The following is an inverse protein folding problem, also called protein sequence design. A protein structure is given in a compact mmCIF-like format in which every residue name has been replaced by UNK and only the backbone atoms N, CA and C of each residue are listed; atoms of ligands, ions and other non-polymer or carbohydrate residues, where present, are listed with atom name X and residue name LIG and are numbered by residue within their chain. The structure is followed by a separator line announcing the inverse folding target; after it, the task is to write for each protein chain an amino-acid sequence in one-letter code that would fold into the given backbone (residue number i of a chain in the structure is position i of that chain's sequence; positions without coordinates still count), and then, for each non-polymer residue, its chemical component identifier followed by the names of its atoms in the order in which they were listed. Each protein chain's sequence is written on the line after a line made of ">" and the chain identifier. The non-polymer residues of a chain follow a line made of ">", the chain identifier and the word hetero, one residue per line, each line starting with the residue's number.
data_IF_720412782934
#
_entry.id   IF_720412782934
#
_cell.length_a   1.000
_cell.length_b   1.000
_cell.length_c   1.000
_cell.angle_alpha   90.00
_cell.angle_beta   90.00
_cell.angle_gamma   90.00
#
_symmetry.space_group_name_H-M   'P 1'
#
loop_
_entity.id
_entity.type
_entity.pdbx_description
1 polymer ?
#
# COMPACT_ATOMS: atom_id res chain seq x y z
N UNK A 1 2.94 9.19 12.85
CA UNK A 1 3.59 8.65 12.65
C UNK A 1 5.11 8.15 13.53
N UNK A 2 6.09 8.49 12.90
CA UNK A 2 7.04 8.50 13.31
C UNK A 2 7.67 9.71 14.56
N UNK A 3 7.61 10.52 14.57
CA UNK A 3 7.14 11.30 15.77
C UNK A 3 6.72 10.84 17.17
N UNK A 4 5.15 10.67 16.32
CA UNK A 4 4.48 9.51 17.86
C UNK A 4 5.25 8.54 18.35
N UNK A 5 5.85 7.91 17.71
CA UNK A 5 6.43 6.43 18.11
C UNK A 5 8.29 7.24 18.71
N UNK A 6 8.66 7.76 18.22
CA UNK A 6 9.62 8.33 18.88
C UNK A 6 9.68 9.06 19.86
N UNK A 7 8.37 10.02 20.21
CA UNK A 7 7.88 10.52 21.48
C UNK A 7 7.40 9.72 22.87
N UNK A 8 6.86 8.47 22.18
CA UNK A 8 6.21 7.52 23.18
C UNK A 8 6.93 5.91 23.10
N UNK A 9 8.53 6.26 23.15
CA UNK A 9 9.19 5.22 22.78
C UNK A 9 8.34 4.00 22.43
N UNK A 10 7.84 3.96 21.08
CA UNK A 10 7.57 2.67 20.53
C UNK A 10 8.27 2.35 19.66
N UNK A 11 8.56 0.98 19.56
CA UNK A 11 8.71 0.00 18.11
C UNK A 11 7.40 0.02 16.97
N UNK A 12 7.81 0.75 16.02
CA UNK A 12 6.64 0.98 14.61
C UNK A 12 7.15 0.26 13.64
N UNK A 13 6.78 -1.06 13.25
CA UNK A 13 7.24 -1.57 11.70
C UNK A 13 6.22 -1.27 10.87
N UNK A 14 6.88 -0.84 9.52
CA UNK A 14 5.44 -0.84 8.71
C UNK A 14 5.92 -2.08 7.79
N UNK A 15 4.72 -2.58 7.43
CA UNK A 15 5.17 -3.93 6.37
C UNK A 15 5.46 -3.50 5.11
N UNK A 16 6.40 -3.30 4.61
CA UNK A 16 6.96 -3.14 3.49
C UNK A 16 7.42 -4.71 2.61
N UNK A 17 7.64 -6.17 3.06
CA UNK A 17 7.95 -7.02 3.11
C UNK A 17 8.74 -7.42 1.76
N UNK A 18 8.01 -6.71 0.62
CA UNK A 18 8.85 -6.64 -0.78
C UNK A 18 10.22 -6.50 -0.91
N UNK A 19 10.47 -4.95 -0.35
CA UNK A 19 12.04 -4.83 0.08
C UNK A 19 12.60 -5.77 0.61
N UNK A 20 12.45 -6.78 1.07
CA UNK A 20 13.44 -7.90 1.79
C UNK A 20 13.10 -8.88 0.97
N UNK A 21 13.12 -9.51 -0.10
CA UNK A 21 12.53 -10.23 -0.70
C UNK A 21 14.07 -10.73 -1.72
N UNK A 22 14.73 -11.84 -0.91
CA UNK A 22 16.18 -11.97 -1.64
C UNK A 22 16.36 -12.01 -2.83
N UNK A 23 15.46 -12.32 -3.97
CA UNK A 23 15.71 -12.39 -5.28
C UNK A 23 15.47 -11.11 -6.22
N UNK A 24 14.61 -10.52 -5.20
CA UNK A 24 14.10 -8.71 -5.53
C UNK A 24 15.36 -7.93 -5.30
N UNK A 25 16.29 -8.50 -4.22
CA UNK A 25 17.38 -7.10 -3.88
C UNK A 25 18.42 -7.61 -5.12
N UNK A 26 18.65 -9.08 -5.10
CA UNK A 26 19.35 -9.35 -6.52
C UNK A 26 19.25 -9.13 -7.17
N UNK A 27 18.08 -9.28 -8.14
CA UNK A 27 18.06 -8.20 -9.32
C UNK A 27 18.29 -6.75 -9.28
N UNK A 28 17.59 -6.11 -7.99
CA UNK A 28 18.03 -4.73 -8.21
C UNK A 28 19.91 -4.81 -8.24
N UNK A 29 20.45 -5.13 -7.38
CA UNK A 29 21.81 -5.54 -7.42
C UNK A 29 22.78 -5.74 -9.22
N UNK A 30 22.03 -6.99 -9.17
CA UNK A 30 22.53 -7.17 -10.59
C UNK A 30 22.53 -6.46 -11.91
N UNK A 31 21.08 -5.95 -12.00
CA UNK A 31 20.48 -5.01 -13.24
C UNK A 31 20.18 -3.67 -13.02
N UNK A 32 20.38 -3.06 -11.73
CA UNK A 32 19.51 -1.92 -11.68
C UNK A 32 20.71 -1.06 -11.25
N UNK A 33 21.55 -1.50 -10.10
CA UNK A 33 22.88 -0.95 -9.48
C UNK A 33 23.80 -0.93 -10.67
N UNK A 34 24.03 -1.77 -11.29
CA UNK A 34 25.12 -2.58 -12.37
C UNK A 34 24.91 -1.36 -13.69
N UNK A 35 23.58 -0.94 -13.56
CA UNK A 35 23.43 -0.28 -14.74
C UNK A 35 22.98 -0.76 -16.45
N UNK A 36 22.66 -2.13 -16.15
CA UNK A 36 22.44 -3.21 -17.34
C UNK A 36 21.53 -3.07 -17.81
N UNK A 37 20.18 -1.82 -17.20
CA UNK A 37 19.17 -1.92 -18.29
C UNK A 37 19.16 -0.44 -19.20
N UNK A 38 20.33 0.52 -19.00
CA UNK A 38 20.76 1.06 -19.39
C UNK A 38 19.47 2.49 -18.96
N UNK A 39 19.12 3.19 -19.93
CA UNK A 39 18.18 4.42 -19.78
C UNK A 39 17.03 3.93 -19.55
N UNK A 40 15.88 3.92 -18.38
CA UNK A 40 14.25 3.72 -18.25
C UNK A 40 13.76 4.12 -18.97
N UNK A 41 13.21 4.42 -19.99
CA UNK A 41 11.88 5.43 -20.53
C UNK A 41 10.77 5.00 -19.70
N UNK A 42 10.58 4.23 -19.57
CA UNK A 42 9.14 3.80 -19.05
C UNK A 42 9.34 2.71 -17.85
N UNK A 43 8.24 3.12 -16.93
CA UNK A 43 8.05 1.57 -15.99
C UNK A 43 6.75 1.32 -16.02
N UNK A 44 5.90 0.86 -16.14
CA UNK A 44 4.89 0.00 -15.91
C UNK A 44 4.69 -0.95 -14.36
N UNK A 45 3.50 -0.71 -13.50
CA UNK A 45 3.32 -1.29 -12.63
C UNK A 45 2.04 -1.56 -12.82
N UNK A 46 1.63 -3.26 -12.87
CA UNK A 46 0.39 -3.61 -12.69
C UNK A 46 -0.31 -4.27 -11.43
N UNK A 47 -1.31 -4.14 -11.17
CA UNK A 47 -1.95 -4.71 -9.87
C UNK A 47 -3.30 -5.17 -10.18
N UNK A 48 -3.16 -6.37 -10.01
CA UNK A 48 -3.91 -7.59 -10.35
C UNK A 48 -5.02 -7.84 -9.04
N UNK A 49 -6.00 -6.94 -8.98
CA UNK A 49 -6.62 -6.77 -7.85
C UNK A 49 -8.12 -6.19 -8.07
N UNK A 50 -9.33 -6.85 -8.07
CA UNK A 50 -10.76 -6.82 -8.80
C UNK A 50 -11.12 -6.89 -7.29
N UNK A 51 -11.97 -5.18 -6.73
CA UNK A 51 -12.48 -4.91 -5.88
C UNK A 51 -14.04 -4.83 -6.01
N UNK A 52 -14.57 -4.67 -7.35
CA UNK A 52 -16.05 -4.80 -7.63
C UNK A 52 -16.34 -5.67 -6.67
N UNK A 53 -17.74 -4.39 -5.88
CA UNK A 53 -18.89 -5.60 -5.28
C UNK A 53 -19.93 -4.92 -6.81
N UNK A 54 -20.75 -6.59 -7.15
CA UNK A 54 -21.79 -6.49 -7.93
C UNK A 54 -23.10 -5.70 -7.06
N UNK A 55 -23.14 -5.65 -5.73
CA UNK A 55 -24.31 -5.14 -5.35
C UNK A 55 -23.84 -4.55 -4.19
N UNK A 56 -24.82 -3.43 -3.79
CA UNK A 56 -24.74 -2.69 -2.38
C UNK A 56 -25.62 -3.19 -1.26
N UNK A 57 -25.19 -4.44 -0.52
CA UNK A 57 -26.10 -4.94 0.77
C UNK A 57 -26.16 -3.55 1.41
N UNK A 58 -27.63 -3.91 1.64
CA UNK A 58 -28.34 -2.73 3.06
C UNK A 58 -26.93 -2.74 4.28
N UNK A 59 -27.23 -1.61 5.14
CA UNK A 59 -26.91 -1.67 6.47
C UNK A 59 -27.50 -2.78 7.76
N UNK A 60 -26.98 -2.96 7.98
CA UNK A 60 -27.22 -3.53 9.25
C UNK A 60 -26.17 -3.35 10.48
N UNK A 61 -26.95 -4.82 11.39
CA UNK A 61 -25.77 -4.61 12.69
C UNK A 61 -24.53 -4.89 12.70
N UNK A 62 -23.70 -4.05 13.21
CA UNK A 62 -22.43 -5.45 12.88
C UNK A 62 -22.64 -6.44 13.89
N UNK A 63 -21.84 -7.25 13.43
CA UNK A 63 -21.84 -9.02 14.14
C UNK A 63 -21.60 -9.16 15.83
N UNK A 64 -21.97 -9.56 16.40
CA UNK A 64 -21.80 -9.69 18.12
C UNK A 64 -19.84 -9.49 18.77
N UNK A 65 -19.02 -10.26 17.63
CA UNK A 65 -17.89 -10.40 17.92
C UNK A 65 -17.15 -9.09 16.88
N UNK A 66 -17.75 -8.11 16.35
CA UNK A 66 -16.64 -7.16 16.17
C UNK A 66 -17.00 -5.71 16.64
N UNK A 67 -15.84 -5.70 17.22
CA UNK A 67 -16.18 -3.97 17.86
C UNK A 67 -16.20 -3.06 16.63
N UNK A 68 -16.89 -2.81 16.36
CA UNK A 68 -16.73 -2.23 14.71
C UNK A 68 -16.16 -0.66 15.13
N UNK A 69 -16.74 0.15 16.16
CA UNK A 69 -16.49 1.41 16.56
C UNK A 69 -14.71 1.30 16.86
N UNK A 70 -14.48 0.05 17.47
CA UNK A 70 -12.50 0.08 17.30
C UNK A 70 -11.97 -0.20 16.08
N UNK A 71 -12.61 -0.63 15.35
CA UNK A 71 -12.10 -1.37 13.96
C UNK A 71 -12.54 0.04 13.19
N UNK A 72 -13.55 0.75 13.11
CA UNK A 72 -13.46 2.40 12.42
C UNK A 72 -12.31 3.08 12.93
N UNK A 73 -11.67 3.37 13.88
CA UNK A 73 -10.55 4.50 14.69
C UNK A 73 -10.79 5.36 14.19
N UNK A 74 -9.96 5.81 14.14
CA UNK A 74 -10.20 7.94 13.91
C UNK A 74 -10.61 7.97 12.44
N UNK A 75 -11.46 7.40 11.71
CA UNK A 75 -11.98 7.55 10.50
C UNK A 75 -13.63 7.83 10.56
N UNK A 76 -14.04 8.32 9.66
CA UNK A 76 -15.67 8.36 9.93
C UNK A 76 -16.46 7.59 10.18
N UNK A 77 -16.91 7.45 11.29
CA UNK A 77 -18.05 6.26 11.00
C UNK A 77 -19.01 6.39 10.61
N UNK A 78 -19.35 5.21 9.54
CA UNK A 78 -20.73 4.63 8.74
C UNK A 78 -21.51 3.70 8.85
N UNK A 79 -22.58 3.54 8.77
CA UNK A 79 -23.19 2.29 9.06
C UNK A 79 -22.49 1.54 8.45
N UNK A 80 -22.46 -0.21 9.36
CA UNK A 80 -21.93 -1.04 9.12
C UNK A 80 -22.92 -1.78 7.73
N UNK A 81 -21.74 -2.46 6.43
CA UNK A 81 -22.93 -3.45 6.43
C UNK A 81 -21.91 -4.67 5.48
N UNK A 82 -22.06 -5.41 5.16
CA UNK A 82 -20.71 -6.84 4.86
C UNK A 82 -20.05 -6.75 3.82
N UNK A 83 -20.04 -5.32 2.97
CA UNK A 83 -19.07 -5.27 2.04
C UNK A 83 -17.97 -4.36 2.70
N UNK A 84 -18.09 -3.43 3.68
CA UNK A 84 -16.92 -2.89 4.62
C UNK A 84 -16.40 -3.39 4.96
N UNK A 85 -16.68 -4.72 5.84
CA UNK A 85 -15.51 -5.50 6.66
C UNK A 85 -16.44 -7.08 6.23
N UNK A 86 -14.93 -7.88 5.99
CA UNK A 86 -13.88 -7.52 6.42
C UNK A 86 -12.55 -7.00 5.70
N UNK A 87 -12.79 -7.24 4.42
CA UNK A 87 -11.99 -6.88 2.99
C UNK A 87 -12.48 -5.48 2.08
N UNK A 88 -13.65 -5.05 1.77
CA UNK A 88 -13.87 -4.54 1.24
C UNK A 88 -14.19 -2.91 1.76
N UNK A 89 -13.50 -2.09 2.69
CA UNK A 89 -13.47 -1.24 3.39
C UNK A 89 -12.40 -0.62 2.31
N UNK A 90 -11.34 -1.13 1.21
CA UNK A 90 -10.68 -0.82 0.86
C UNK A 90 -10.87 0.40 -0.65
N UNK A 91 -12.89 -0.17 -0.91
CA UNK A 91 -13.51 0.67 -1.48
C UNK A 91 -14.38 2.12 -1.16
N UNK A 92 -13.79 2.20 -0.43
CA UNK A 92 -14.82 3.33 0.56
C UNK A 92 -13.32 4.56 0.91
N UNK A 93 -13.68 5.55 0.39
CA UNK A 93 -12.96 7.42 0.54
C UNK A 93 -12.52 7.09 1.57
N UNK A 94 -13.42 7.11 3.11
CA UNK A 94 -13.44 7.44 4.19
C UNK A 94 -12.47 6.16 5.36
N UNK A 95 -12.04 4.88 4.13
CA UNK A 95 -11.17 4.33 5.02
C UNK A 95 -9.56 3.21 4.12
N UNK A 96 -9.95 4.42 2.78
CA UNK A 96 -8.51 3.90 2.12
C UNK A 96 -7.81 4.58 0.57
N UNK A 97 -7.41 4.35 -0.07
CA UNK A 97 -7.50 5.41 -1.23
C UNK A 97 -7.78 4.22 -2.82
N UNK A 98 -8.54 3.37 -2.13
CA UNK A 98 -8.77 2.16 -3.32
C UNK A 98 -7.33 1.07 -3.63
N UNK A 99 -7.56 0.05 -4.32
CA UNK A 99 -6.46 -0.39 -5.06
C UNK A 99 -5.21 0.00 -4.84
N UNK A 100 -5.07 1.49 -5.79
CA UNK A 100 -3.62 1.99 -5.84
C UNK A 100 -2.96 2.34 -5.01
N UNK A 101 -4.14 3.02 -3.87
CA UNK A 101 -3.28 3.14 -2.13
C UNK A 101 -2.89 2.05 -1.76
N UNK A 102 -3.85 0.79 -1.54
CA UNK A 102 -3.33 -0.48 -1.32
C UNK A 102 -2.18 -1.19 -2.05
N UNK A 103 -2.58 -1.42 -2.86
CA UNK A 103 -1.68 -2.33 -3.79
C UNK A 103 -0.31 -1.49 -4.03
N UNK A 104 -0.35 -0.31 -4.66
CA UNK A 104 1.11 0.63 -5.05
C UNK A 104 2.52 0.86 -4.11
N UNK A 105 1.71 0.96 -3.03
CA UNK A 105 2.81 0.34 -2.05
C UNK A 105 3.78 -0.55 -1.99
N UNK A 106 3.20 -1.45 -1.99
CA UNK A 106 4.01 -3.20 -1.95
C UNK A 106 4.91 -2.73 -3.86
N UNK A 107 4.20 -2.46 -4.70
CA UNK A 107 5.04 -2.16 -5.99
C UNK A 107 6.00 -1.30 -6.28
N UNK A 108 5.59 -0.42 -5.83
CA UNK A 108 6.60 0.96 -6.00
C UNK A 108 7.96 0.84 -5.10
N UNK A 109 7.93 0.59 -3.74
CA UNK A 109 8.61 0.32 -2.49
C UNK A 109 9.34 -0.83 -2.89
N UNK A 110 8.58 -1.96 -3.86
CA UNK A 110 9.96 -2.72 -4.07
C UNK A 110 11.11 -2.58 -4.73
N UNK A 111 10.82 -0.86 -5.93
CA UNK A 111 11.76 -0.20 -6.15
C UNK A 111 12.44 0.61 -5.42
N UNK A 112 12.75 0.26 -3.74
CA UNK A 112 13.63 1.29 -3.46
C UNK A 112 15.07 1.83 -3.88
N UNK A 113 15.12 1.33 -4.92
CA UNK A 113 16.12 1.94 -5.72
C UNK A 113 15.32 2.53 -6.83
N UNK A 114 13.24 2.53 -6.73
CA UNK A 114 12.70 3.47 -8.09
C UNK A 114 12.31 4.49 -7.36
N UNK A 115 11.86 4.51 -6.20
CA UNK A 115 11.73 5.76 -5.36
C UNK A 115 13.24 6.95 -5.50
N UNK A 116 14.06 6.14 -4.75
CA UNK A 116 15.74 6.94 -5.07
C UNK A 116 15.98 7.62 -6.49
N UNK A 117 15.82 6.54 -7.38
CA UNK A 117 15.99 6.68 -8.50
C UNK A 117 14.78 7.43 -9.17
N UNK A 118 13.83 7.26 -9.10
CA UNK A 118 12.56 8.48 -9.80
C UNK A 118 13.16 9.52 -9.00
N UNK A 119 13.54 10.05 -7.87
CA UNK A 119 13.89 10.98 -7.02
C UNK A 119 15.49 11.59 -7.29
N UNK A 120 16.35 10.65 -8.37
CA UNK A 120 17.48 11.05 -8.80
C UNK A 120 17.26 11.95 -9.99
N UNK A 121 16.93 13.27 -10.13
CA UNK A 121 16.78 14.44 -11.29
C UNK A 121 17.89 14.11 -12.55
N UNK A 122 18.73 13.92 -12.01
CA UNK A 122 20.33 14.14 -12.71
C UNK A 122 19.99 12.38 -13.65
N UNK A 123 19.80 11.66 -13.32
CA UNK A 123 19.34 10.55 -14.44
C UNK A 123 18.28 10.82 -15.16
N UNK A 124 17.80 11.55 -15.73
CA UNK A 124 16.68 11.78 -16.76
C UNK A 124 16.93 12.67 -17.64
N UNK A 125 18.25 13.46 -17.34
CA UNK A 125 18.76 14.23 -18.25
C UNK A 125 20.38 13.69 -18.49
N UNK A 126 20.83 12.76 -18.16
CA UNK A 126 22.28 12.24 -19.13
C UNK A 126 21.57 11.49 -20.76
#
# INVERSE_FOLDING_TARGET
>A
MLGAARQHDRVVQVGLQRRSTPHLIEAKERFIDEDKLGKIALVEIYCYYHMRAKTNPPDTTPPANLDYDAWTGPAPMRPYNSLVHPRGWRAFMEYGNGIVGDMCVHMLTRHGGCSDWLADEDRFHR
#
